data_IF_873379232511
#
_entry.id   IF_873379232511
#
_cell.length_a   1.000
_cell.length_b   1.000
_cell.length_c   1.000
_cell.angle_alpha   90.00
_cell.angle_beta   90.00
_cell.angle_gamma   90.00
#
_symmetry.space_group_name_H-M   'P 1'
#
loop_
_entity.id
_entity.type
_entity.pdbx_description
1 polymer ?
#
# COMPACT_ATOMS: atom_id res chain seq x y z
N UNK A 1 11.76 -10.28 -3.79
CA UNK A 1 11.16 -9.06 -4.00
C UNK A 1 11.83 -7.93 -3.00
N UNK A 2 12.99 -7.09 -3.43
CA UNK A 2 13.67 -6.41 -2.32
C UNK A 2 12.99 -5.13 -1.69
N UNK A 3 11.93 -5.06 -1.73
CA UNK A 3 10.96 -3.72 -1.13
C UNK A 3 11.21 -3.60 0.36
N UNK A 4 11.23 -2.24 0.86
CA UNK A 4 11.42 -1.46 1.88
C UNK A 4 10.13 -1.45 2.65
N UNK A 5 9.71 -1.45 4.00
CA UNK A 5 8.31 -1.10 4.10
C UNK A 5 8.55 0.12 5.68
N UNK A 6 8.71 1.84 5.01
CA UNK A 6 8.48 2.60 6.13
C UNK A 6 7.34 2.75 6.57
N UNK A 7 7.71 3.76 7.78
CA UNK A 7 6.75 3.75 9.12
C UNK A 7 5.67 5.10 8.56
N UNK A 8 6.17 5.68 7.57
CA UNK A 8 5.27 6.42 6.67
C UNK A 8 4.51 6.50 5.21
N UNK A 9 3.64 7.03 4.84
CA UNK A 9 3.23 7.05 3.33
C UNK A 9 4.16 8.64 2.88
N UNK A 10 4.22 8.29 1.42
CA UNK A 10 4.98 9.24 1.00
C UNK A 10 5.07 9.06 -0.66
N UNK A 11 5.37 10.37 -1.00
CA UNK A 11 5.21 9.99 -2.47
C UNK A 11 6.17 8.88 -3.35
N UNK A 12 6.63 8.59 -3.04
CA UNK A 12 7.87 7.36 -3.12
C UNK A 12 6.93 6.22 -2.64
N UNK A 13 5.82 5.77 -1.77
CA UNK A 13 5.21 4.91 -1.96
C UNK A 13 4.56 4.08 -2.99
N UNK A 14 4.69 2.47 -3.32
CA UNK A 14 4.46 2.13 -4.38
C UNK A 14 2.69 1.50 -4.03
N UNK A 15 2.47 1.15 -2.62
CA UNK A 15 1.49 0.69 -2.72
C UNK A 15 0.57 0.88 -1.14
N UNK A 16 -0.18 1.14 -0.23
CA UNK A 16 0.02 0.98 1.40
C UNK A 16 -1.48 -0.01 1.47
N UNK A 17 -0.75 -1.17 1.71
CA UNK A 17 -1.06 -2.65 2.28
C UNK A 17 -1.93 -1.90 4.24
N UNK A 18 -3.39 -2.33 3.48
CA UNK A 18 -4.44 -2.10 5.18
C UNK A 18 -5.28 -3.75 5.50
N UNK A 19 -4.98 -3.77 6.71
CA UNK A 19 -5.66 -4.56 7.47
C UNK A 19 -7.19 -4.58 7.93
N UNK A 20 -7.82 -5.10 8.37
CA UNK A 20 -8.93 -4.90 9.29
C UNK A 20 -9.48 -3.51 9.62
N UNK A 21 -8.41 -2.66 10.81
CA UNK A 21 -8.79 -1.24 10.99
C UNK A 21 -7.10 -0.40 10.52
N UNK A 22 -7.35 0.25 10.09
CA UNK A 22 -6.65 0.90 9.11
C UNK A 22 -6.38 2.26 9.80
N UNK A 23 -5.16 2.98 9.89
CA UNK A 23 -4.91 4.17 10.76
C UNK A 23 -5.57 5.01 9.56
N UNK A 24 -6.65 5.73 10.18
CA UNK A 24 -7.16 6.97 9.07
C UNK A 24 -6.25 7.93 8.68
N UNK A 25 -4.80 8.45 9.09
CA UNK A 25 -3.76 9.38 8.46
C UNK A 25 -3.55 8.73 7.67
N UNK A 26 -3.11 7.57 7.40
CA UNK A 26 -2.41 6.86 6.47
C UNK A 26 -3.16 6.39 5.18
N UNK A 27 -4.38 6.06 5.66
CA UNK A 27 -5.28 6.32 3.93
C UNK A 27 -5.53 7.68 3.73
N UNK A 28 -5.97 8.48 4.08
CA UNK A 28 -6.39 9.71 4.08
C UNK A 28 -5.16 10.52 2.89
N UNK A 29 -3.66 10.12 3.64
CA UNK A 29 -2.79 10.74 2.53
C UNK A 29 -2.09 9.65 1.48
N UNK A 30 -2.59 8.12 1.65
CA UNK A 30 -2.60 7.59 0.20
C UNK A 30 -3.39 8.06 -0.71
N UNK A 31 -4.62 8.26 -0.31
CA UNK A 31 -5.57 8.66 -1.19
C UNK A 31 -5.20 10.67 -1.44
N UNK A 32 -4.76 11.09 -0.60
CA UNK A 32 -3.93 12.01 -1.56
C UNK A 32 -2.99 12.21 -2.13
N UNK A 33 -2.61 11.78 -2.16
CA UNK A 33 -0.69 11.05 -2.83
C UNK A 33 -1.54 10.43 -4.23
N UNK A 34 -2.70 9.80 -4.70
CA UNK A 34 -2.90 8.69 -5.66
C UNK A 34 -2.22 7.69 -5.42
N UNK A 35 -1.59 7.16 -4.22
CA UNK A 35 -1.02 5.68 -3.84
C UNK A 35 -2.07 4.57 -3.92
N UNK A 36 -1.92 3.59 -4.35
CA UNK A 36 -2.83 2.50 -4.46
C UNK A 36 -3.20 1.81 -3.02
N UNK A 37 -4.27 1.50 -2.78
CA UNK A 37 -4.39 1.19 -1.49
C UNK A 37 -4.92 -0.75 -1.49
N UNK A 38 -4.13 -1.56 -0.39
CA UNK A 38 -4.71 -3.11 -1.42
C UNK A 38 -4.79 -3.64 0.54
N UNK A 39 -5.46 -4.68 0.00
CA UNK A 39 -5.92 -5.76 1.51
C UNK A 39 -4.98 -6.62 0.78
N UNK A 40 -5.29 -7.98 1.61
CA UNK A 40 -3.83 -8.95 1.58
C UNK A 40 -4.24 -9.32 0.42
N UNK A 41 -5.15 -9.85 -0.19
CA UNK A 41 -5.53 -10.65 -1.63
C UNK A 41 -4.75 -9.72 -2.86
N UNK A 42 -4.83 -8.38 -2.47
CA UNK A 42 -4.33 -7.41 -3.53
C UNK A 42 -3.21 -7.74 -3.60
N UNK A 43 -2.29 -7.48 -2.16
CA UNK A 43 -0.82 -7.51 -1.78
C UNK A 43 0.24 -8.80 -1.76
N UNK A 44 -0.75 -10.13 -2.18
CA UNK A 44 -0.31 -11.24 -2.32
C UNK A 44 -0.48 -11.58 -4.02
N UNK A 45 -1.48 -10.78 -4.41
CA UNK A 45 -1.05 -10.91 -6.38
C UNK A 45 0.16 -10.37 -6.58
N UNK A 46 0.39 -8.45 -5.72
CA UNK A 46 1.28 -7.93 -6.18
C UNK A 46 3.10 -8.60 -5.82
N UNK A 47 2.96 -9.52 -5.04
CA UNK A 47 3.98 -10.64 -4.75
C UNK A 47 3.98 -11.39 -5.79
N UNK A 48 3.05 -12.25 -6.14
CA UNK A 48 2.86 -13.24 -7.30
C UNK A 48 3.39 -12.92 -9.01
N UNK A 49 3.40 -11.77 -8.69
CA UNK A 49 2.97 -11.11 -10.38
C UNK A 49 3.87 -9.75 -10.67
N UNK A 50 3.57 -9.39 -9.53
CA UNK A 50 4.97 -7.89 -9.48
C UNK A 50 3.70 -6.30 -10.47
N UNK A 51 2.43 -7.21 -10.23
CA UNK A 51 1.67 -5.92 -10.79
C UNK A 51 1.25 -5.53 -9.51
N UNK A 52 0.57 -4.00 -9.60
CA UNK A 52 -0.62 -3.99 -8.73
C UNK A 52 -2.16 -4.21 -9.74
N UNK A 53 -2.94 -4.56 -8.78
CA UNK A 53 -4.10 -4.33 -9.54
C UNK A 53 -5.03 -3.17 -9.66
#
# INVERSE_FOLDING_TARGET
HGGKSPGSVSARTTALVVGDAPGASKVAKAEQLGIPVLDEAGFERLLATGELP
#
